data_IF_417418680331
#
_entry.id   IF_417418680331
#
_cell.length_a   1.000
_cell.length_b   1.000
_cell.length_c   1.000
_cell.angle_alpha   90.00
_cell.angle_beta   90.00
_cell.angle_gamma   90.00
#
_symmetry.space_group_name_H-M   'P 1'
#
loop_
_entity.id
_entity.type
_entity.pdbx_description
1 polymer ?
#
# COMPACT_ATOMS: atom_id res chain seq x y z
N UNK A 1 -3.30 32.18 -2.89
CA UNK A 1 -3.06 30.46 -3.26
C UNK A 1 -4.44 29.66 -2.92
N UNK A 2 -4.88 28.87 -3.97
CA UNK A 2 -6.25 28.47 -3.10
C UNK A 2 -5.87 27.31 -2.00
N UNK A 3 -6.25 27.71 -0.86
CA UNK A 3 -5.73 27.54 0.48
C UNK A 3 -7.12 26.53 0.76
N UNK A 4 -7.29 25.27 0.30
CA UNK A 4 -8.13 23.99 0.74
C UNK A 4 -7.60 23.00 0.56
N UNK A 5 -6.58 22.38 -0.08
CA UNK A 5 -6.30 20.73 -0.06
C UNK A 5 -5.68 20.51 0.78
N UNK A 6 -6.43 19.52 1.00
CA UNK A 6 -6.13 18.32 2.17
C UNK A 6 -5.16 17.17 1.52
N UNK A 7 -3.71 17.27 2.26
CA UNK A 7 -2.41 16.97 1.74
C UNK A 7 -2.58 15.44 1.43
N UNK A 8 -2.47 15.06 -0.65
CA UNK A 8 -2.43 13.55 -0.76
C UNK A 8 -1.96 12.53 0.34
N UNK A 9 -1.16 12.81 1.31
CA UNK A 9 -0.98 11.82 2.21
C UNK A 9 -2.57 11.86 3.32
N UNK A 10 -3.01 12.97 3.63
CA UNK A 10 -3.62 12.76 4.32
C UNK A 10 -5.51 12.25 3.91
N UNK A 11 -5.33 12.41 2.43
CA UNK A 11 -6.77 12.01 1.48
C UNK A 11 -5.76 10.29 1.81
N UNK A 12 -4.81 9.85 1.33
CA UNK A 12 -4.74 8.67 1.63
C UNK A 12 -4.82 7.74 2.87
N UNK A 13 -4.89 8.89 4.17
CA UNK A 13 -5.05 8.10 5.34
C UNK A 13 -6.66 7.92 6.14
N UNK A 14 -7.46 8.60 5.34
CA UNK A 14 -8.39 9.07 5.18
C UNK A 14 -9.55 8.13 4.61
N UNK A 15 -8.64 6.92 3.67
CA UNK A 15 -9.40 6.31 2.78
C UNK A 15 -8.96 4.92 3.89
N UNK A 16 -7.33 4.63 4.17
CA UNK A 16 -6.96 3.62 5.00
C UNK A 16 -8.06 3.76 6.63
N UNK A 17 -8.24 4.71 7.02
CA UNK A 17 -9.39 4.98 7.61
C UNK A 17 -10.88 3.94 7.74
N UNK A 18 -11.62 4.33 6.68
CA UNK A 18 -12.17 3.60 6.00
C UNK A 18 -11.85 2.36 5.43
N UNK A 19 -10.83 1.85 5.90
CA UNK A 19 -10.62 0.17 5.48
C UNK A 19 -10.16 0.31 3.46
N UNK A 20 -10.00 1.03 3.35
CA UNK A 20 -9.72 1.46 2.01
C UNK A 20 -8.44 1.74 1.38
N UNK A 21 -7.82 1.00 0.44
CA UNK A 21 -6.67 1.17 -0.66
C UNK A 21 -6.96 1.92 -1.42
N UNK A 22 -6.79 3.95 -1.34
CA UNK A 22 -6.60 4.77 -2.62
C UNK A 22 -5.03 4.44 -3.19
N UNK A 23 -4.85 4.60 -4.18
CA UNK A 23 -3.80 5.08 -5.14
C UNK A 23 -4.01 5.83 -6.07
N UNK A 24 -3.64 6.88 -6.97
CA UNK A 24 -3.84 7.52 -8.03
C UNK A 24 -3.59 6.86 -9.37
N UNK A 25 -4.25 7.71 -10.04
CA UNK A 25 -4.13 6.96 -11.53
C UNK A 25 -3.76 7.95 -12.54
N UNK A 26 -3.15 8.62 -13.36
CA UNK A 26 -2.78 9.69 -14.12
C UNK A 26 -2.89 9.23 -15.83
N UNK A 27 -4.25 9.75 -15.46
CA UNK A 27 -4.77 9.48 -17.37
C UNK A 27 -3.62 9.84 -18.37
N UNK A 28 -3.45 11.12 -18.04
CA UNK A 28 -2.18 11.20 -19.17
C UNK A 28 -0.60 10.47 -19.48
N UNK A 29 -0.47 9.55 -18.77
CA UNK A 29 0.35 8.04 -18.54
C UNK A 29 -0.17 7.15 -18.62
N UNK A 30 -1.53 7.01 -18.50
CA UNK A 30 -2.45 5.96 -18.61
C UNK A 30 -1.37 4.84 -17.19
N UNK A 31 -1.47 5.06 -16.24
CA UNK A 31 -0.66 3.88 -14.75
C UNK A 31 -1.29 4.50 -14.20
N UNK A 32 -1.11 3.57 -12.69
CA UNK A 32 -1.00 3.84 -11.55
C UNK A 32 0.37 4.60 -11.14
N UNK A 33 -0.27 5.50 -9.70
CA UNK A 33 0.93 6.60 -9.04
C UNK A 33 0.47 5.94 -7.72
N UNK A 34 1.65 5.40 -7.29
CA UNK A 34 1.62 5.08 -5.64
C UNK A 34 3.69 5.16 -5.55
N UNK A 35 3.90 6.09 -4.22
CA UNK A 35 2.97 6.62 -2.96
C UNK A 35 2.73 7.81 -3.89
N UNK A 36 1.14 8.69 -3.11
CA UNK A 36 0.30 9.66 -3.18
C UNK A 36 1.53 10.48 -3.28
N UNK A 37 1.51 11.59 -4.67
CA UNK A 37 2.67 13.28 -4.70
C UNK A 37 1.02 14.15 -5.65
N UNK A 38 1.91 15.41 -5.91
CA UNK A 38 1.17 16.50 -6.52
C UNK A 38 1.10 16.05 -7.65
N UNK A 39 2.48 15.85 -8.37
CA UNK A 39 2.89 15.41 -9.56
C UNK A 39 2.63 14.20 -10.14
N UNK A 40 2.18 13.48 -11.42
CA UNK A 40 2.77 12.76 -11.96
C UNK A 40 4.57 12.46 -12.28
N UNK A 41 5.18 11.51 -11.82
CA UNK A 41 6.38 11.09 -12.15
C UNK A 41 6.37 11.09 -13.64
N UNK A 42 5.56 10.34 -14.07
CA UNK A 42 5.66 10.04 -15.54
C UNK A 42 5.63 10.97 -16.39
N UNK A 43 4.11 11.97 -16.13
CA UNK A 43 3.64 13.04 -17.39
C UNK A 43 4.17 13.85 -16.51
N UNK A 44 4.56 14.43 -15.66
CA UNK A 44 4.88 16.00 -15.13
C UNK A 44 3.10 16.52 -14.82
N UNK A 45 1.99 16.00 -14.79
CA UNK A 45 0.24 16.39 -14.99
C UNK A 45 0.41 16.20 -13.23
N UNK A 46 -0.22 17.37 -12.82
CA UNK A 46 -0.92 17.25 -12.21
C UNK A 46 -2.45 17.09 -11.63
N UNK A 47 -3.15 16.41 -12.80
CA UNK A 47 -3.95 15.68 -13.32
C UNK A 47 -3.93 14.17 -12.62
N UNK A 48 -3.77 13.95 -11.43
CA UNK A 48 -4.34 12.61 -10.85
C UNK A 48 -5.33 12.71 -10.24
N UNK A 49 -5.95 11.11 -10.38
CA UNK A 49 -7.45 10.85 -10.11
C UNK A 49 -7.39 9.80 -8.63
N UNK A 50 -8.10 9.72 -7.80
CA UNK A 50 -8.22 8.79 -6.82
C UNK A 50 -9.04 7.65 -7.13
N UNK A 51 -8.60 6.52 -7.15
CA UNK A 51 -9.13 5.49 -7.40
C UNK A 51 -9.24 4.10 -6.15
N UNK A 52 -9.94 3.21 -5.86
CA UNK A 52 -9.91 2.74 -4.69
C UNK A 52 -9.19 1.16 -4.90
N UNK A 53 -8.12 0.70 -4.98
CA UNK A 53 -8.00 -0.86 -5.36
C UNK A 53 -8.81 -1.55 -4.68
N UNK A 54 -8.84 -2.97 -5.38
CA UNK A 54 -9.52 -3.81 -5.06
C UNK A 54 -8.70 -5.20 -3.88
N UNK A 55 -7.11 -4.36 -3.70
CA UNK A 55 -6.54 -4.97 -2.71
C UNK A 55 -6.29 -6.26 -2.47
N UNK A 56 -6.00 -6.49 -3.78
CA UNK A 56 -5.32 -7.98 -4.07
C UNK A 56 -3.85 -7.45 -4.97
N UNK A 57 -3.01 -8.65 -4.52
CA UNK A 57 -1.60 -8.34 -4.95
C UNK A 57 -0.82 -9.45 -4.80
N UNK A 58 0.26 -9.49 -5.61
CA UNK A 58 1.42 -10.80 -5.62
C UNK A 58 1.93 -10.25 -5.08
N UNK A 59 3.18 -11.12 -4.11
CA UNK A 59 4.73 -10.90 -3.57
C UNK A 59 5.13 -10.42 -4.40
N UNK A 60 5.76 -9.47 -4.48
CA UNK A 60 6.78 -9.54 -6.01
C UNK A 60 8.42 -9.89 -4.98
N UNK A 61 8.95 -9.36 -3.88
CA UNK A 61 9.75 -9.42 -2.90
C UNK A 61 9.50 -9.93 -1.61
N UNK A 62 10.39 -10.32 -0.66
CA UNK A 62 10.25 -10.33 0.88
C UNK A 62 11.69 -10.63 1.26
N UNK A 63 11.66 -10.14 2.46
CA UNK A 63 12.72 -10.10 3.44
C UNK A 63 12.11 -10.32 4.92
N UNK A 64 13.09 -11.30 5.64
CA UNK A 64 12.85 -11.43 7.39
C UNK A 64 13.97 -10.09 8.01
N UNK A 65 13.04 -9.53 8.79
CA UNK A 65 13.81 -8.60 9.83
C UNK A 65 14.14 -9.31 11.00
N UNK A 66 15.34 -9.72 11.25
CA UNK A 66 15.96 -10.23 12.17
C UNK A 66 16.44 -9.26 13.32
N UNK A 67 15.63 -8.04 14.41
CA UNK A 67 16.57 -7.66 15.09
C UNK A 67 16.94 -8.09 16.57
N UNK A 68 17.62 -7.50 16.98
CA UNK A 68 18.59 -7.84 18.36
C UNK A 68 17.81 -8.02 19.31
N UNK A 69 16.84 -7.86 19.48
CA UNK A 69 15.50 -7.87 20.92
C UNK A 69 14.11 -7.57 19.71
N UNK A 70 13.41 -8.39 20.21
CA UNK A 70 11.93 -8.40 19.48
C UNK A 70 11.77 -10.04 18.70
N UNK A 71 10.25 -9.99 18.04
CA UNK A 71 10.38 -10.88 16.83
C UNK A 71 10.94 -10.85 15.67
N UNK A 72 11.13 -11.83 14.97
CA UNK A 72 11.29 -11.93 13.61
C UNK A 72 9.73 -11.18 12.95
N UNK A 73 10.23 -9.88 11.68
CA UNK A 73 9.05 -9.87 10.73
C UNK A 73 9.69 -9.60 9.76
N UNK A 74 8.51 -9.60 8.61
CA UNK A 74 8.57 -9.58 7.45
C UNK A 74 8.25 -8.31 6.66
N UNK A 75 9.06 -8.11 5.82
CA UNK A 75 9.01 -6.88 5.18
C UNK A 75 8.99 -7.13 3.44
N UNK A 76 7.58 -6.97 2.89
CA UNK A 76 6.93 -7.52 1.14
C UNK A 76 6.98 -6.48 0.49
N UNK A 77 7.76 -6.12 -0.60
CA UNK A 77 7.23 -5.61 -1.51
C UNK A 77 5.93 -6.26 -2.28
N UNK A 78 4.63 -5.89 -2.73
CA UNK A 78 3.66 -6.16 -3.17
C UNK A 78 2.99 -5.34 -4.78
N UNK A 79 2.80 -5.99 -5.81
CA UNK A 79 2.69 -5.60 -7.02
C UNK A 79 1.51 -6.27 -6.29
N UNK A 80 0.62 -4.53 -6.61
CA UNK A 80 -1.00 -5.03 -6.79
C UNK A 80 -1.55 -4.97 -7.98
N UNK A 81 -2.99 -5.53 -8.28
CA UNK A 81 -3.07 -6.35 -9.37
C UNK A 81 -3.34 -4.60 -10.40
N UNK A 82 -3.62 -3.71 -10.00
CA UNK A 82 -3.64 -1.74 -10.69
C UNK A 82 -2.23 -1.56 -10.87
N UNK A 83 -1.36 -2.75 -10.73
CA UNK A 83 0.15 -1.93 -11.51
C UNK A 83 1.23 -0.98 -10.39
N UNK A 84 0.64 -0.99 -9.48
CA UNK A 84 1.15 -0.37 -8.64
C UNK A 84 2.24 -1.17 -7.28
N UNK A 85 3.10 -0.60 -7.07
CA UNK A 85 4.03 -1.54 -5.83
C UNK A 85 4.01 -0.84 -4.49
N UNK A 86 3.62 -1.95 -3.83
CA UNK A 86 3.71 -1.14 -1.93
C UNK A 86 4.68 -1.98 -1.43
N UNK A 87 5.25 -1.25 -0.35
CA UNK A 87 6.29 -1.80 0.89
C UNK A 87 5.30 -1.99 1.67
N UNK A 88 4.82 -3.34 2.25
CA UNK A 88 3.93 -3.57 3.62
C UNK A 88 4.80 -5.09 4.09
N UNK A 89 3.77 -5.13 5.07
CA UNK A 89 4.01 -6.45 5.71
C UNK A 89 2.78 -7.79 5.37
N UNK A 90 3.23 -8.95 5.57
CA UNK A 90 2.02 -9.63 5.74
C UNK A 90 2.04 -10.90 6.84
N UNK A 91 0.75 -10.31 7.15
CA UNK A 91 0.20 -10.67 8.65
C UNK A 91 -0.63 -11.94 8.43
N UNK A 92 -0.85 -12.18 9.40
CA UNK A 92 -1.65 -14.23 9.25
C UNK A 92 -0.72 -15.13 9.05
N UNK A 93 0.48 -15.27 8.85
CA UNK A 93 1.82 -16.12 8.53
C UNK A 93 2.85 -15.76 8.98
N UNK A 94 3.85 -16.78 8.94
CA UNK A 94 5.01 -16.91 9.86
C UNK A 94 5.95 -16.04 8.93
N UNK A 95 6.55 -14.77 9.00
CA UNK A 95 7.33 -13.90 8.51
C UNK A 95 7.99 -14.98 7.45
N UNK A 96 8.62 -16.05 7.37
CA UNK A 96 9.90 -16.97 7.20
C UNK A 96 8.96 -17.42 6.01
N UNK A 97 7.48 -18.11 5.90
CA UNK A 97 6.53 -18.50 4.88
C UNK A 97 6.13 -17.70 3.77
N UNK A 98 6.46 -16.35 3.97
CA UNK A 98 6.26 -15.33 2.87
C UNK A 98 6.86 -15.55 1.73
N UNK A 99 6.51 -15.75 0.58
CA UNK A 99 7.31 -16.42 -0.41
C UNK A 99 6.89 -15.73 -1.61
N UNK A 100 7.80 -15.05 -2.75
CA UNK A 100 7.36 -14.82 -3.60
C UNK A 100 6.87 -15.52 -4.80
N UNK A 101 5.73 -14.53 -5.49
CA UNK A 101 4.59 -15.38 -6.00
C UNK A 101 3.38 -15.53 -5.35
N UNK A 102 3.41 -15.41 -4.19
CA UNK A 102 2.05 -15.77 -3.39
C UNK A 102 0.97 -14.34 -3.61
N UNK A 103 -0.60 -15.09 -3.56
CA UNK A 103 -1.12 -14.41 -3.87
C UNK A 103 -1.69 -13.49 -2.14
N UNK A 104 -1.92 -12.80 -2.41
CA UNK A 104 -2.36 -11.90 -1.05
C UNK A 104 -3.31 -10.84 -1.04
N UNK A 105 -4.05 -10.48 -0.07
CA UNK A 105 -5.38 -9.14 0.14
C UNK A 105 -5.10 -8.80 0.84
N UNK A 106 -5.14 -7.23 0.52
CA UNK A 106 -4.85 -6.50 1.29
C UNK A 106 -5.84 -6.16 2.80
N UNK A 107 -5.73 -5.54 4.09
CA UNK A 107 -6.17 -5.10 4.91
C UNK A 107 -6.02 -4.00 6.00
N UNK A 108 -6.50 -3.44 6.70
CA UNK A 108 -6.04 -2.31 7.30
C UNK A 108 -5.52 -2.88 8.68
N UNK A 109 -4.35 -2.86 8.82
CA UNK A 109 -4.07 -3.08 10.29
C UNK A 109 -4.05 -1.35 11.31
N UNK A 110 -4.65 -1.26 12.57
CA UNK A 110 -4.76 -0.42 13.52
C UNK A 110 -4.21 -0.93 14.58
N UNK A 111 -2.95 0.01 14.14
CA UNK A 111 -1.96 -0.31 15.64
C UNK A 111 -2.93 0.49 16.79
N UNK A 112 -2.81 0.10 17.95
CA UNK A 112 -3.84 0.71 18.95
C UNK A 112 -3.48 2.20 19.02
N UNK A 113 -4.14 3.16 19.95
CA UNK A 113 -3.92 4.27 20.20
C UNK A 113 -3.77 5.37 19.20
N UNK A 114 -3.12 6.39 19.41
CA UNK A 114 -3.40 7.01 17.94
C UNK A 114 -2.68 7.75 16.83
N UNK A 115 -2.12 6.10 16.53
CA UNK A 115 -1.21 5.64 15.69
C UNK A 115 -2.51 5.41 14.39
N UNK A 116 -1.81 6.08 13.14
CA UNK A 116 -2.17 6.27 11.84
C UNK A 116 -2.65 4.61 11.65
N UNK A 117 -3.90 4.25 10.47
CA UNK A 117 -3.59 2.97 10.13
C UNK A 117 -2.84 2.78 9.30
N UNK A 118 -2.50 1.71 9.08
CA UNK A 118 -1.27 1.19 8.20
C UNK A 118 -1.86 -0.40 7.31
N UNK A 119 -1.66 -0.19 5.90
CA UNK A 119 -1.59 -1.27 4.91
C UNK A 119 -1.16 -2.24 5.13
N UNK A 120 -1.77 -3.46 5.69
CA UNK A 120 -1.01 -4.92 5.34
C UNK A 120 -1.57 -5.40 4.65
N UNK A 121 -1.02 -6.31 4.50
CA UNK A 121 -1.40 -7.87 3.36
C UNK A 121 -1.91 -9.12 4.56
N UNK A 122 -2.68 -9.64 3.90
CA UNK A 122 -2.61 -11.17 4.77
C UNK A 122 -3.15 -12.42 3.10
N UNK A 123 -2.17 -13.54 3.48
CA UNK A 123 -2.43 -14.43 2.00
C UNK A 123 -4.23 -14.81 2.31
N UNK A 124 -4.09 -14.42 0.40
CA UNK A 124 -5.26 -14.91 -0.32
C UNK A 124 -5.99 -16.58 -0.15
N UNK A 125 -6.68 -17.26 1.42
CA UNK A 125 -6.38 -18.77 0.75
C UNK A 125 -7.01 -19.05 -0.34
N UNK A 126 -6.40 -20.03 -1.26
CA UNK A 126 -7.09 -20.92 -2.07
C UNK A 126 -8.18 -21.21 -1.85
#
# INVERSE_FOLDING_TARGET
MPNDATSPYATYLSHLEKGELAYQFSPAANCAVFFPRLLCPYSGSDRLEWRVSKGRGTVYATTVVHPAEGQPYNVALIDCDEGFRLMSRVEDIAPTDVKIGMRVKFRVHKPGGEEAPIPVFTPEAA
#
